data_IF_695329742693
#
_entry.id   IF_695329742693
#
_cell.length_a   1.000
_cell.length_b   1.000
_cell.length_c   1.000
_cell.angle_alpha   90.00
_cell.angle_beta   90.00
_cell.angle_gamma   90.00
#
_symmetry.space_group_name_H-M   'P 1'
#
loop_
_entity.id
_entity.type
_entity.pdbx_description
1 polymer ?
#
# COMPACT_ATOMS: atom_id res chain seq x y z
N UNK A 1 15.92 -7.73 -4.26
CA UNK A 1 14.37 -7.12 -3.88
C UNK A 1 13.33 -7.47 -3.41
N UNK A 2 13.42 -9.19 -3.51
CA UNK A 2 12.85 -9.90 -2.34
C UNK A 2 12.81 -10.00 -1.04
N UNK A 3 14.14 -10.10 -0.53
CA UNK A 3 14.80 -9.94 0.84
C UNK A 3 15.03 -9.44 1.38
N UNK A 4 15.08 -7.51 0.63
CA UNK A 4 14.45 -6.28 1.67
C UNK A 4 13.30 -6.52 1.72
N UNK A 5 12.10 -6.91 1.06
CA UNK A 5 10.45 -7.31 1.55
C UNK A 5 10.55 -7.70 2.74
N UNK A 6 11.12 -8.92 2.92
CA UNK A 6 11.05 -10.42 3.28
C UNK A 6 11.37 -9.44 4.89
N UNK A 7 12.57 -8.64 4.83
CA UNK A 7 13.24 -8.34 6.33
C UNK A 7 11.88 -6.90 6.64
N UNK A 8 11.57 -6.26 5.43
CA UNK A 8 10.20 -5.30 6.42
C UNK A 8 9.31 -5.70 6.85
N UNK A 9 8.78 -7.30 6.11
CA UNK A 9 7.73 -8.48 6.70
C UNK A 9 7.61 -8.35 8.13
N UNK A 10 8.91 -8.69 7.98
CA UNK A 10 9.41 -9.82 9.44
C UNK A 10 9.57 -8.63 10.50
N UNK A 11 10.38 -7.36 10.41
CA UNK A 11 10.48 -6.25 10.93
C UNK A 11 8.50 -6.20 11.54
N UNK A 12 8.02 -5.89 10.49
CA UNK A 12 6.31 -5.43 10.38
C UNK A 12 5.57 -6.69 11.72
N UNK A 13 5.99 -7.99 11.60
CA UNK A 13 5.16 -8.99 12.04
C UNK A 13 5.98 -9.11 13.59
N UNK A 14 7.00 -9.05 13.95
CA UNK A 14 7.98 -8.86 14.96
C UNK A 14 7.25 -7.60 16.19
N UNK A 15 7.31 -6.64 15.49
CA UNK A 15 6.66 -5.48 16.15
C UNK A 15 5.36 -5.56 16.66
N UNK A 16 3.84 -5.99 15.49
CA UNK A 16 3.25 -6.71 15.95
C UNK A 16 2.85 -7.37 17.17
N UNK A 17 3.77 -8.51 17.25
CA UNK A 17 3.21 -9.79 17.96
C UNK A 17 3.80 -9.05 19.23
N UNK A 18 4.86 -8.31 19.47
CA UNK A 18 5.81 -7.47 20.50
C UNK A 18 4.61 -6.75 21.25
N UNK A 19 3.48 -5.89 20.31
CA UNK A 19 2.86 -4.89 20.90
C UNK A 19 1.74 -5.64 21.08
N UNK A 20 1.38 -6.55 20.68
CA UNK A 20 0.01 -7.16 21.17
C UNK A 20 0.24 -8.00 22.55
N UNK A 21 1.84 -8.82 22.26
CA UNK A 21 1.91 -9.41 23.96
C UNK A 21 2.15 -8.11 24.91
N UNK A 22 2.54 -7.06 24.83
CA UNK A 22 2.34 -6.06 25.71
C UNK A 22 1.24 -5.16 26.03
N UNK A 23 0.28 -5.96 25.33
CA UNK A 23 -0.93 -5.34 25.81
C UNK A 23 -1.41 -3.72 25.70
N UNK A 24 -0.12 -3.32 24.36
CA UNK A 24 -0.56 -2.23 23.55
C UNK A 24 -1.33 -1.88 22.50
N UNK A 25 -1.94 -3.44 22.27
CA UNK A 25 -2.66 -3.20 20.90
C UNK A 25 -4.08 -3.75 20.94
N UNK A 26 -5.26 -3.48 20.89
CA UNK A 26 -6.64 -4.40 21.10
C UNK A 26 -6.57 -5.42 19.75
N UNK A 27 -7.55 -6.15 20.18
CA UNK A 27 -7.86 -7.42 19.26
C UNK A 27 -8.38 -6.61 17.48
N UNK A 28 -8.79 -6.29 18.03
CA UNK A 28 -9.57 -4.99 16.77
C UNK A 28 -8.33 -4.40 15.96
N UNK A 29 -7.73 -3.53 16.58
CA UNK A 29 -6.20 -3.05 16.26
C UNK A 29 -5.33 -4.17 15.11
N UNK A 30 -5.57 -5.42 16.38
CA UNK A 30 -4.55 -6.12 16.09
C UNK A 30 -4.85 -7.02 14.70
N UNK A 31 -6.06 -7.31 14.44
CA UNK A 31 -6.78 -7.90 13.05
C UNK A 31 -6.18 -7.14 11.73
N UNK A 32 -6.79 -5.52 11.99
CA UNK A 32 -7.05 -5.05 10.91
C UNK A 32 -5.36 -4.56 10.68
N UNK A 33 -4.51 -4.86 11.78
CA UNK A 33 -2.44 -4.89 10.94
C UNK A 33 -2.48 -5.83 10.61
N UNK A 34 -2.68 -7.23 10.95
CA UNK A 34 -2.22 -8.47 10.60
C UNK A 34 -3.14 -8.53 9.13
N UNK A 35 -4.36 -8.13 8.71
CA UNK A 35 -4.92 -8.39 7.19
C UNK A 35 -3.87 -7.47 6.38
N UNK A 36 -3.10 -6.24 7.02
CA UNK A 36 -1.94 -5.63 6.32
C UNK A 36 -0.93 -6.51 5.92
N UNK A 37 -0.37 -6.86 6.96
CA UNK A 37 0.63 -7.95 6.93
C UNK A 37 0.61 -9.06 5.64
N UNK A 38 -0.64 -9.73 6.10
CA UNK A 38 -1.15 -10.64 4.77
C UNK A 38 -0.78 -10.07 3.34
N UNK A 39 -1.85 -9.27 3.34
CA UNK A 39 -1.52 -8.68 1.63
C UNK A 39 -0.15 -7.94 1.39
N UNK A 40 0.70 -7.59 2.11
CA UNK A 40 1.83 -7.58 2.12
C UNK A 40 3.07 -8.61 1.53
N UNK A 41 2.71 -10.24 2.49
CA UNK A 41 2.82 -11.52 2.16
C UNK A 41 2.08 -11.80 0.45
N UNK A 42 1.36 -11.96 0.58
CA UNK A 42 0.70 -11.94 -0.76
C UNK A 42 1.43 -11.71 -2.08
N UNK A 43 1.84 -10.05 -1.86
CA UNK A 43 2.64 -9.49 -3.05
C UNK A 43 3.83 -10.37 -3.18
N UNK A 44 4.64 -10.72 -1.72
CA UNK A 44 6.00 -10.97 -1.83
C UNK A 44 5.81 -11.96 -2.94
N UNK A 45 5.00 -12.83 -2.01
CA UNK A 45 4.72 -14.19 -2.51
C UNK A 45 4.25 -14.43 -4.06
N UNK A 46 3.37 -13.33 -4.87
CA UNK A 46 3.67 -13.40 -6.15
C UNK A 46 4.70 -13.06 -6.86
N UNK A 47 5.82 -11.98 -6.28
CA UNK A 47 7.36 -11.49 -6.83
C UNK A 47 7.88 -12.76 -7.05
N UNK A 48 7.67 -13.90 -5.82
CA UNK A 48 8.58 -15.49 -5.98
C UNK A 48 7.91 -16.29 -6.36
N UNK A 49 6.84 -15.97 -7.07
CA UNK A 49 5.86 -16.84 -7.91
C UNK A 49 7.10 -18.10 -9.46
N UNK A 50 7.91 -17.55 -9.58
CA UNK A 50 9.16 -18.39 -10.14
C UNK A 50 9.51 -19.35 -9.95
N UNK A 51 9.94 -19.86 -8.64
CA UNK A 51 10.56 -21.24 -8.12
C UNK A 51 10.53 -21.56 -6.94
N UNK A 52 9.84 -22.72 -6.59
CA UNK A 52 9.75 -24.00 -5.96
C UNK A 52 9.22 -23.94 -4.23
N UNK A 53 9.46 -22.68 -3.76
CA UNK A 53 9.50 -22.97 -2.21
C UNK A 53 8.10 -22.59 -1.73
N UNK A 54 6.77 -22.07 -2.72
CA UNK A 54 5.83 -21.64 -2.23
C UNK A 54 4.71 -22.94 -2.62
N UNK A 55 4.93 -24.20 -3.29
CA UNK A 55 4.23 -25.04 -2.98
C UNK A 55 4.18 -26.16 -2.01
N UNK A 56 5.80 -25.79 -1.67
CA UNK A 56 5.89 -26.53 -0.47
C UNK A 56 5.70 -26.30 0.98
N UNK A 57 5.64 -25.21 1.45
CA UNK A 57 4.85 -24.26 2.54
C UNK A 57 3.68 -23.64 2.62
N UNK A 58 2.67 -23.54 1.42
CA UNK A 58 1.49 -23.45 1.48
C UNK A 58 0.55 -25.16 1.39
N UNK A 59 1.31 -26.34 0.99
CA UNK A 59 0.94 -27.23 1.45
C UNK A 59 1.33 -28.09 3.14
N UNK A 60 2.18 -27.59 4.20
CA UNK A 60 2.16 -27.40 5.06
C UNK A 60 1.15 -26.90 5.82
N UNK A 61 0.56 -25.66 5.38
CA UNK A 61 0.35 -24.52 6.18
C UNK A 61 -1.27 -24.84 5.72
N UNK A 62 -1.86 -25.30 4.72
CA UNK A 62 -3.27 -25.72 4.61
C UNK A 62 -3.71 -27.10 5.99
N UNK A 63 -2.59 -28.06 5.34
CA UNK A 63 -3.08 -29.53 6.38
C UNK A 63 -3.33 -29.12 8.01
N UNK A 64 -2.29 -28.17 8.38
CA UNK A 64 -2.49 -27.60 9.59
C UNK A 64 -3.79 -26.68 10.21
N UNK A 65 -4.11 -26.19 9.37
CA UNK A 65 -5.41 -25.32 9.34
C UNK A 65 -6.60 -26.28 9.19
N UNK A 66 -6.13 -27.32 8.26
CA UNK A 66 -7.65 -28.10 7.87
C UNK A 66 -8.12 -29.36 9.22
N UNK A 67 -6.67 -29.55 10.14
CA UNK A 67 -6.90 -30.42 11.36
C UNK A 67 -7.50 -29.59 12.73
N UNK A 68 -7.11 -28.12 12.52
CA UNK A 68 -7.84 -27.01 13.60
C UNK A 68 -9.66 -27.14 13.40
N UNK A 69 -9.83 -26.40 12.06
CA UNK A 69 -11.17 -26.52 11.74
C UNK A 69 -11.92 -27.50 11.51
N UNK A 70 -11.35 -28.73 12.02
CA UNK A 70 -12.22 -30.23 12.16
C UNK A 70 -12.91 -30.22 13.70
N UNK A 71 -11.99 -29.72 14.12
CA UNK A 71 -12.31 -29.46 15.90
C UNK A 71 -12.92 -28.63 16.30
N UNK A 72 -13.04 -27.60 15.81
CA UNK A 72 -13.49 -25.82 15.94
C UNK A 72 -14.64 -25.79 14.85
N UNK A 73 -15.33 -26.29 14.00
CA UNK A 73 -16.75 -25.91 13.17
C UNK A 73 -16.69 -24.56 12.78
N UNK A 74 -15.65 -23.98 12.29
CA UNK A 74 -15.64 -23.12 10.93
C UNK A 74 -15.90 -21.33 11.10
N UNK A 75 -16.13 -21.23 12.84
CA UNK A 75 -16.81 -20.17 13.31
C UNK A 75 -16.09 -19.04 13.58
N UNK A 76 -14.85 -19.19 13.57
CA UNK A 76 -14.03 -18.11 13.97
C UNK A 76 -13.11 -17.84 12.84
N UNK A 77 -13.45 -18.57 11.23
CA UNK A 77 -12.91 -18.36 10.43
C UNK A 77 -13.94 -17.11 9.50
N UNK A 78 -15.22 -17.42 9.72
CA UNK A 78 -16.10 -16.60 9.28
C UNK A 78 -16.92 -15.40 9.85
N UNK A 79 -16.35 -15.32 11.26
CA UNK A 79 -16.60 -14.11 12.22
C UNK A 79 -15.16 -13.07 11.86
N UNK A 80 -14.02 -13.53 11.41
CA UNK A 80 -12.70 -13.20 10.63
C UNK A 80 -12.91 -12.40 9.29
N UNK A 81 -13.34 -13.22 8.98
CA UNK A 81 -13.94 -12.52 7.02
C UNK A 81 -15.05 -11.60 7.78
N UNK A 82 -15.98 -11.69 8.27
CA UNK A 82 -17.19 -10.49 8.81
C UNK A 82 -16.95 -9.58 9.20
N UNK A 83 -16.37 -9.31 10.54
CA UNK A 83 -16.09 -8.54 11.60
C UNK A 83 -15.57 -6.99 11.13
N UNK A 84 -15.17 -6.71 9.72
CA UNK A 84 -14.59 -5.91 9.23
C UNK A 84 -15.58 -4.55 8.51
N UNK A 85 -16.33 -4.57 8.60
CA UNK A 85 -17.38 -3.52 8.25
C UNK A 85 -17.63 -2.07 8.39
N UNK A 86 -17.32 -1.81 9.96
CA UNK A 86 -17.01 -1.01 10.98
C UNK A 86 -15.81 -0.30 10.85
N UNK A 87 -16.19 0.66 10.97
CA UNK A 87 -14.81 1.95 10.48
C UNK A 87 -14.23 1.60 11.97
N UNK A 88 -12.60 1.43 11.96
CA UNK A 88 -11.89 1.39 13.29
C UNK A 88 -12.00 2.67 14.18
N UNK A 89 -12.30 2.65 15.64
CA UNK A 89 -12.45 3.59 16.34
C UNK A 89 -10.90 4.46 16.78
N UNK A 90 -11.28 6.13 16.75
CA UNK A 90 -9.91 6.69 17.11
C UNK A 90 -8.83 5.89 18.06
N UNK A 91 -8.97 5.48 19.45
CA UNK A 91 -8.16 5.30 19.58
C UNK A 91 -7.43 3.55 19.11
N UNK A 92 -8.43 3.13 17.89
CA UNK A 92 -7.85 1.53 17.33
C UNK A 92 -7.12 2.37 16.16
N UNK A 93 -7.01 3.56 15.61
CA UNK A 93 -6.22 4.25 15.03
C UNK A 93 -5.11 4.85 14.94
N UNK A 94 -4.82 5.12 16.30
CA UNK A 94 -4.26 5.48 17.12
C UNK A 94 -3.22 4.59 17.24
N UNK A 95 -3.29 3.25 17.89
CA UNK A 95 -2.74 2.04 18.50
C UNK A 95 -2.02 1.64 17.16
N UNK A 96 -2.85 1.57 15.74
CA UNK A 96 -2.00 0.86 14.49
C UNK A 96 -0.77 1.97 13.69
N UNK A 97 -1.30 3.30 14.78
CA UNK A 97 -0.29 4.16 13.91
C UNK A 97 0.57 4.63 14.53
N UNK A 98 0.67 4.47 16.07
CA UNK A 98 2.39 4.04 16.81
C UNK A 98 2.58 2.81 16.44
N UNK A 99 2.25 1.74 15.87
CA UNK A 99 2.94 0.65 15.86
C UNK A 99 3.53 0.83 14.61
N UNK A 100 3.01 1.55 13.74
CA UNK A 100 2.98 1.71 12.26
C UNK A 100 4.61 2.59 12.17
N UNK A 101 4.37 3.65 13.20
CA UNK A 101 5.89 4.56 13.12
C UNK A 101 7.19 3.85 13.76
N UNK A 102 6.57 3.16 14.58
CA UNK A 102 7.49 2.71 15.56
C UNK A 102 8.53 1.68 14.61
N UNK A 103 7.67 0.83 13.94
CA UNK A 103 7.99 -0.31 12.77
C UNK A 103 9.01 0.43 11.50
N UNK A 104 8.46 1.71 11.28
CA UNK A 104 9.00 2.29 10.76
C UNK A 104 10.60 2.76 10.40
N UNK A 105 10.51 3.38 11.93
CA UNK A 105 11.97 3.61 12.18
C UNK A 105 13.17 2.81 12.79
N UNK A 106 12.64 1.30 12.68
CA UNK A 106 13.38 -0.27 12.86
C UNK A 106 13.66 -0.52 11.19
N UNK A 107 12.88 -0.86 10.44
CA UNK A 107 12.94 -0.73 9.05
C UNK A 107 13.95 0.54 7.81
N UNK A 108 14.00 1.75 8.56
CA UNK A 108 14.79 2.99 7.93
C UNK A 108 15.77 2.45 8.52
N UNK A 109 16.60 2.10 9.42
CA UNK A 109 17.52 1.73 10.38
C UNK A 109 18.42 0.67 9.55
N UNK A 110 17.37 -0.47 9.48
CA UNK A 110 18.13 -1.90 9.10
C UNK A 110 18.37 -1.72 7.20
N UNK A 111 17.54 -0.85 6.69
CA UNK A 111 17.61 -0.77 4.95
C UNK A 111 18.92 0.18 5.22
N UNK A 112 18.97 1.21 5.94
CA UNK A 112 20.15 2.28 5.98
C UNK A 112 21.64 1.48 6.11
N UNK A 113 21.89 0.26 7.16
CA UNK A 113 22.92 -1.01 7.09
C UNK A 113 22.93 -1.87 5.87
N UNK A 114 22.53 -1.50 5.20
CA UNK A 114 22.41 -2.52 3.87
C UNK A 114 22.70 -1.74 2.43
N UNK A 115 23.21 -0.18 2.57
CA UNK A 115 24.01 0.70 1.34
C UNK A 115 25.14 0.14 1.19
N UNK A 116 25.51 -0.64 1.48
CA UNK A 116 26.78 -1.33 1.33
C UNK A 116 26.68 -2.89 0.33
N UNK A 117 25.64 -3.16 0.79
CA UNK A 117 25.32 -4.95 -0.13
C UNK A 117 24.35 -4.94 -1.26
N UNK A 118 23.46 -3.66 -0.88
CA UNK A 118 22.27 -3.28 -2.08
C UNK A 118 22.84 -2.11 -2.56
N UNK A 119 21.76 -1.99 -3.52
CA UNK A 119 21.75 -0.73 -4.56
C UNK A 119 21.40 0.09 -3.69
N UNK A 120 22.16 1.29 -3.55
CA UNK A 120 21.74 2.67 -2.51
C UNK A 120 20.45 2.89 -2.90
N UNK A 121 20.72 3.43 -4.53
CA UNK A 121 18.68 3.83 -5.17
C UNK A 121 17.72 3.47 -4.46
N UNK A 122 17.75 2.12 -4.29
CA UNK A 122 16.60 1.06 -4.22
C UNK A 122 16.78 1.12 -2.67
N UNK A 123 17.57 1.18 -1.45
CA UNK A 123 17.45 1.87 -0.37
C UNK A 123 16.75 2.64 -0.20
N UNK A 124 17.24 4.25 -0.73
CA UNK A 124 16.60 5.24 -0.06
C UNK A 124 15.21 5.28 -1.11
N UNK A 125 14.88 4.48 -2.12
CA UNK A 125 13.35 4.19 -2.71
C UNK A 125 12.30 4.15 -1.55
N UNK A 126 12.88 2.76 -0.81
CA UNK A 126 12.31 2.01 0.21
C UNK A 126 12.39 3.05 1.38
N UNK A 127 13.38 3.91 1.96
CA UNK A 127 13.26 4.68 3.30
C UNK A 127 12.17 5.78 3.03
N UNK A 128 11.99 6.01 1.89
CA UNK A 128 11.04 7.45 0.87
C UNK A 128 9.81 6.74 0.66
N UNK A 129 9.70 5.66 0.87
CA UNK A 129 8.12 5.38 0.77
C UNK A 129 7.75 5.53 1.95
N UNK A 130 8.57 4.66 3.04
CA UNK A 130 8.33 4.28 4.38
C UNK A 130 7.56 5.94 5.07
N UNK A 131 8.68 7.17 4.90
CA UNK A 131 8.46 8.46 5.08
C UNK A 131 7.28 8.99 4.45
N UNK A 132 6.88 9.00 3.17
CA UNK A 132 5.84 9.53 2.55
C UNK A 132 4.56 8.79 3.42
N UNK A 133 4.51 7.41 3.83
CA UNK A 133 3.34 6.78 3.80
C UNK A 133 3.10 6.96 5.86
N UNK A 134 4.12 7.56 6.48
CA UNK A 134 3.92 8.30 7.55
C UNK A 134 3.65 9.46 7.46
N UNK A 135 3.90 10.41 6.95
CA UNK A 135 2.56 11.53 6.46
C UNK A 135 1.65 11.64 6.35
N UNK A 136 1.14 10.69 5.44
CA UNK A 136 -0.36 10.06 5.62
C UNK A 136 -0.90 10.12 7.03
N UNK A 137 -0.55 9.52 8.20
CA UNK A 137 -0.87 9.53 9.19
C UNK A 137 -1.36 10.60 9.90
N UNK A 138 -0.70 11.79 9.38
CA UNK A 138 -1.51 12.96 10.32
C UNK A 138 -2.63 13.85 9.40
N UNK A 139 -3.22 13.50 8.13
CA UNK A 139 -4.25 13.26 7.26
C UNK A 139 -5.42 12.69 8.29
N UNK A 140 -5.08 11.50 8.91
CA UNK A 140 -6.25 11.00 9.69
C UNK A 140 -6.79 9.84 8.37
N UNK A 141 -6.24 9.87 7.08
CA UNK A 141 -6.61 8.76 6.11
C UNK A 141 -5.29 7.57 6.24
N UNK A 142 -5.03 7.32 6.89
CA UNK A 142 -3.94 6.39 7.05
C UNK A 142 -4.33 4.84 7.05
N UNK A 143 -5.47 4.51 7.88
CA UNK A 143 -5.92 3.08 7.67
C UNK A 143 -6.86 2.98 6.10
N UNK A 144 -6.92 3.88 5.88
CA UNK A 144 -7.62 3.56 4.77
C UNK A 144 -6.88 3.46 3.48
N UNK A 145 -5.67 4.55 3.55
CA UNK A 145 -4.47 4.37 2.32
C UNK A 145 -3.15 3.83 2.39
N UNK A 146 -3.57 3.42 3.62
CA UNK A 146 -2.07 2.79 3.61
C UNK A 146 -2.09 1.32 4.27
N UNK A 147 -2.58 0.83 5.38
CA UNK A 147 -3.16 -0.26 5.83
C UNK A 147 -4.26 -1.25 4.93
N UNK A 148 -5.20 -1.07 4.73
CA UNK A 148 -6.44 -1.20 3.82
C UNK A 148 -6.25 -1.28 2.60
N UNK A 149 -5.40 -0.05 1.88
CA UNK A 149 -5.17 0.50 1.13
C UNK A 149 -6.18 0.70 -0.33
N UNK A 150 -7.57 0.79 0.27
CA UNK A 150 -8.53 1.26 -0.42
C UNK A 150 -8.15 2.55 -1.28
N UNK A 151 -8.11 1.89 -2.67
CA UNK A 151 -8.08 2.95 -3.55
C UNK A 151 -9.06 3.74 -3.59
N UNK A 152 -8.81 5.25 -3.59
CA UNK A 152 -10.19 6.19 -4.35
C UNK A 152 -11.32 5.69 -4.94
N UNK A 153 -12.17 5.27 -4.60
CA UNK A 153 -13.66 4.84 -5.63
C UNK A 153 -13.86 5.79 -6.79
N UNK A 154 -13.40 7.21 -6.92
CA UNK A 154 -13.10 8.23 -7.96
C UNK A 154 -12.72 8.15 -8.69
N UNK A 155 -11.39 7.38 -8.94
CA UNK A 155 -10.32 7.53 -10.05
C UNK A 155 -10.91 7.30 -11.11
N UNK A 156 -11.92 6.17 -11.42
CA UNK A 156 -12.64 6.44 -12.50
C UNK A 156 -13.12 7.55 -13.19
N UNK A 157 -13.58 8.09 -12.48
CA UNK A 157 -14.50 9.27 -12.65
C UNK A 157 -14.01 10.77 -12.44
N UNK A 158 -12.72 10.34 -12.34
CA UNK A 158 -11.87 11.67 -11.96
C UNK A 158 -11.25 11.63 -13.61
N UNK A 159 -10.41 10.46 -13.81
CA UNK A 159 -9.67 10.07 -15.42
C UNK A 159 -10.92 10.43 -16.71
N UNK A 160 -12.31 10.35 -16.31
CA UNK A 160 -12.86 10.21 -16.83
C UNK A 160 -13.02 12.08 -17.17
N UNK A 161 -13.54 12.68 -16.12
CA UNK A 161 -13.48 14.20 -15.92
C UNK A 161 -12.20 15.06 -17.01
N UNK A 162 -11.43 14.55 -16.62
CA UNK A 162 -10.03 15.22 -17.58
C UNK A 162 -9.84 14.42 -18.62
N UNK A 163 -10.78 13.60 -19.38
CA UNK A 163 -10.65 12.99 -20.80
C UNK A 163 -12.17 14.21 -21.28
N UNK A 164 -12.99 14.75 -20.37
CA UNK A 164 -14.31 15.26 -21.25
C UNK A 164 -13.23 16.96 -20.95
N UNK A 165 -12.69 17.17 -20.30
CA UNK A 165 -11.93 18.57 -19.87
C UNK A 165 -11.24 18.72 -21.76
N UNK A 166 -10.18 17.61 -21.86
CA UNK A 166 -9.58 17.81 -23.07
C UNK A 166 -10.49 17.32 -24.35
N UNK A 167 -11.30 16.67 -24.32
CA UNK A 167 -12.38 16.64 -25.59
C UNK A 167 -13.37 18.09 -25.61
N UNK A 168 -13.47 18.75 -25.13
CA UNK A 168 -13.93 20.56 -24.69
C UNK A 168 -12.59 20.91 -25.20
N UNK A 169 -12.02 21.00 -24.94
CA UNK A 169 -10.55 21.87 -25.06
C UNK A 169 -10.56 21.21 -27.18
N UNK A 170 -10.61 20.37 -26.95
CA UNK A 170 -10.71 19.80 -28.81
C UNK A 170 -11.58 20.75 -29.86
N UNK A 171 -12.89 20.34 -29.23
CA UNK A 171 -13.91 20.63 -29.64
C UNK A 171 -13.55 22.39 -30.01
N UNK A 172 -13.54 23.31 -28.68
CA UNK A 172 -13.61 25.06 -29.11
C UNK A 172 -12.12 25.10 -29.46
N UNK A 173 -11.42 23.92 -29.87
CA UNK A 173 -9.86 24.85 -30.80
C UNK A 173 -10.74 24.43 -32.11
N UNK A 174 -11.81 23.54 -32.82
CA UNK A 174 -11.93 23.35 -34.02
C UNK A 174 -13.13 24.09 -34.31
N UNK A 175 -14.05 24.85 -33.31
CA UNK A 175 -14.63 25.41 -33.41
C UNK A 175 -14.31 27.27 -33.60
N UNK A 176 -12.64 27.54 -33.72
CA UNK A 176 -11.92 28.32 -33.61
C UNK A 176 -12.53 29.52 -32.79
N UNK A 177 -13.04 28.80 -31.39
CA UNK A 177 -13.52 30.06 -30.34
C UNK A 177 -12.33 29.95 -29.47
N UNK A 178 -11.34 29.08 -29.36
CA UNK A 178 -9.94 29.47 -28.62
C UNK A 178 -8.89 29.44 -29.40
N UNK A 179 -7.54 29.98 -29.43
CA UNK A 179 -7.14 29.90 -30.39
C UNK A 179 -5.64 28.82 -29.80
N UNK A 180 -4.81 28.02 -30.87
CA UNK A 180 -4.13 26.42 -30.80
C UNK A 180 -3.60 26.54 -30.12
N UNK A 181 -2.25 27.80 -29.88
CA UNK A 181 -1.89 28.66 -28.26
C UNK A 181 -2.43 27.86 -27.17
N UNK A 182 -3.40 28.63 -27.00
CA UNK A 182 -4.55 28.31 -25.81
C UNK A 182 -4.72 27.14 -25.55
N UNK A 183 -5.41 26.57 -26.69
CA UNK A 183 -5.83 25.24 -26.58
C UNK A 183 -4.66 24.63 -26.03
N UNK A 184 -3.17 24.01 -26.59
CA UNK A 184 -2.07 23.79 -26.06
C UNK A 184 -1.63 23.93 -24.83
N UNK A 185 -1.91 25.54 -23.86
CA UNK A 185 -1.59 25.55 -22.54
C UNK A 185 -3.01 24.55 -21.68
N UNK A 186 -3.90 24.76 -21.95
CA UNK A 186 -5.09 24.26 -21.51
C UNK A 186 -5.19 22.33 -21.32
N UNK A 187 -4.63 21.92 -22.43
CA UNK A 187 -4.47 20.82 -22.34
C UNK A 187 -2.97 20.50 -21.35
N UNK A 188 -2.19 21.39 -21.27
CA UNK A 188 -0.74 21.00 -20.42
C UNK A 188 -1.29 20.75 -19.19
N UNK A 189 -1.97 22.03 -18.81
CA UNK A 189 -3.05 22.17 -17.65
C UNK A 189 -3.96 20.55 -17.18
N UNK A 190 -4.34 20.53 -17.94
CA UNK A 190 -5.37 19.36 -17.49
C UNK A 190 -4.43 18.14 -17.14
N UNK A 191 -3.04 17.93 -18.29
CA UNK A 191 -2.33 16.86 -17.97
C UNK A 191 -1.18 17.27 -16.52
N UNK A 192 -1.62 18.29 -16.42
CA UNK A 192 -0.54 18.55 -14.49
C UNK A 192 -1.31 17.92 -13.71
N UNK A 193 -2.97 18.23 -13.84
CA UNK A 193 -3.90 18.45 -13.04
C UNK A 193 -3.91 16.67 -12.72
N UNK A 194 -4.09 15.73 -14.20
CA UNK A 194 -4.33 14.66 -13.96
C UNK A 194 -3.05 14.04 -13.35
N UNK A 195 -1.60 14.36 -13.55
CA UNK A 195 -0.24 13.91 -12.76
C UNK A 195 -0.38 14.23 -11.24
N UNK A 196 -0.93 15.02 -10.93
CA UNK A 196 -1.16 15.54 -9.76
C UNK A 196 -1.82 14.43 -8.44
N UNK A 197 -3.00 14.41 -9.02
CA UNK A 197 -4.63 13.63 -8.66
C UNK A 197 -3.61 12.40 -8.09
N UNK A 198 -3.39 11.60 -9.72
CA UNK A 198 -2.84 10.71 -9.56
C UNK A 198 -1.49 9.97 -8.61
N UNK A 199 -0.86 10.91 -8.38
CA UNK A 199 0.16 10.65 -7.46
C UNK A 199 -0.27 10.91 -6.34
N UNK A 200 -1.27 11.62 -5.46
CA UNK A 200 -2.32 11.75 -4.44
C UNK A 200 -2.85 10.37 -4.50
N UNK A 201 -3.35 9.86 -5.24
CA UNK A 201 -4.38 8.41 -5.48
C UNK A 201 -3.77 7.62 -5.54
N UNK A 202 -2.56 7.12 -5.87
CA UNK A 202 -2.02 6.27 -6.44
C UNK A 202 -1.18 6.21 -5.31
N UNK A 203 -0.90 4.86 -4.20
CA UNK A 203 0.23 4.03 -4.26
C UNK A 203 1.06 3.74 -5.41
N UNK A 204 1.96 4.90 -5.56
CA UNK A 204 2.94 4.63 -6.63
C UNK A 204 4.33 3.94 -7.25
N UNK A 205 4.25 3.33 -6.09
CA UNK A 205 5.10 2.08 -5.61
C UNK A 205 5.70 1.48 -6.51
N UNK A 206 4.73 0.82 -7.46
CA UNK A 206 4.91 -0.03 -8.59
C UNK A 206 5.28 0.70 -10.05
N UNK A 207 4.63 1.60 -10.07
CA UNK A 207 5.09 3.14 -11.35
C UNK A 207 5.83 3.72 -11.20
N UNK A 208 6.57 3.97 -10.00
CA UNK A 208 7.82 5.07 -10.04
C UNK A 208 9.30 4.44 -10.05
N UNK A 209 8.78 3.07 -9.50
CA UNK A 209 10.22 1.83 -9.66
C UNK A 209 10.19 1.79 -11.51
N UNK A 210 8.88 1.41 -12.39
CA UNK A 210 9.22 1.45 -13.48
C UNK A 210 9.47 2.28 -14.38
N UNK A 211 9.63 3.98 -13.68
CA UNK A 211 9.61 4.88 -14.45
C UNK A 211 11.18 5.21 -14.30
N UNK A 212 11.60 4.72 -12.54
CA UNK A 212 12.69 4.78 -12.26
C UNK A 212 13.88 4.04 -13.26
N UNK A 213 13.64 2.68 -12.91
CA UNK A 213 14.25 1.51 -13.86
C UNK A 213 14.30 1.87 -15.43
N UNK A 214 13.30 2.62 -16.04
CA UNK A 214 13.47 2.78 -17.62
C UNK A 214 13.96 4.34 -17.95
N UNK A 215 14.80 5.24 -16.83
CA UNK A 215 15.55 6.28 -16.95
C UNK A 215 17.09 6.22 -16.71
N UNK A 216 17.28 4.55 -16.66
CA UNK A 216 18.58 4.08 -16.59
C UNK A 216 19.23 3.48 -17.98
#
# INVERSE_FOLDING_TARGET
MTDLQLLMLSIESDGLEQAYEERKMSNRAYSIYQRYLWNMEQRINRNLASRLTYFLISFFRMTRLLLHEIVTFGSTFRNWLNQDRAKPSKAEREEIAELYLANTEVIIGSLENLKGVYNTALINFLQDSRIRETAIIESGAFIERVITRIKPNNIKEMLRGYYLERKIIFEYEHEKLISASYAKFLRQNVNNLENYSLKETANTLPYDMMNYVRQK
#
